data_IF_867837778784
#
_entry.id   IF_867837778784
#
_cell.length_a   1.000
_cell.length_b   1.000
_cell.length_c   1.000
_cell.angle_alpha   90.00
_cell.angle_beta   90.00
_cell.angle_gamma   90.00
#
_symmetry.space_group_name_H-M   'P 1'
#
loop_
_entity.id
_entity.type
_entity.pdbx_description
1 polymer ?
#
# COMPACT_ATOMS: atom_id res chain seq x y z
N UNK A 1 -1.09 -5.32 18.23
CA UNK A 1 -1.95 -4.61 17.42
C UNK A 1 -3.45 -4.68 18.19
N UNK A 2 -3.88 -3.14 17.90
CA UNK A 2 -5.07 -2.74 18.89
C UNK A 2 -6.20 -1.61 17.81
N UNK A 3 -7.22 -1.34 18.88
CA UNK A 3 -8.01 -0.27 18.12
C UNK A 3 -8.20 0.51 19.32
N UNK A 4 -8.29 2.10 19.19
CA UNK A 4 -8.45 3.01 19.84
C UNK A 4 -9.80 3.72 18.77
N UNK A 5 -10.75 3.45 20.01
CA UNK A 5 -11.94 4.20 19.72
C UNK A 5 -11.94 5.39 20.28
N UNK A 6 -12.87 6.09 19.81
CA UNK A 6 -12.94 7.77 19.72
C UNK A 6 -14.05 7.92 20.57
N UNK A 7 -14.38 8.74 21.67
CA UNK A 7 -15.07 9.28 22.29
C UNK A 7 -16.32 10.00 21.66
N UNK A 8 -16.05 11.74 21.06
CA UNK A 8 -16.66 12.05 20.44
C UNK A 8 -17.59 11.83 19.26
N UNK A 9 -16.72 10.95 18.57
CA UNK A 9 -17.37 10.48 17.31
C UNK A 9 -17.48 8.76 16.88
N UNK A 10 -17.88 8.29 16.24
CA UNK A 10 -18.19 6.59 15.87
C UNK A 10 -16.98 6.96 14.74
N UNK A 11 -15.77 6.79 15.29
CA UNK A 11 -14.44 6.38 14.59
C UNK A 11 -13.38 5.17 15.54
N UNK A 12 -12.43 5.16 14.64
CA UNK A 12 -11.67 4.55 15.52
C UNK A 12 -10.26 4.60 14.82
N UNK A 13 -9.17 4.32 15.38
CA UNK A 13 -8.22 4.14 14.79
C UNK A 13 -6.95 3.02 14.77
N UNK A 14 -6.82 2.26 14.10
CA UNK A 14 -6.27 0.78 13.91
C UNK A 14 -5.06 1.10 13.83
N UNK A 15 -4.10 0.42 15.39
CA UNK A 15 -2.78 1.20 15.79
C UNK A 15 -1.98 -0.59 15.53
N UNK A 16 -0.64 -1.13 15.09
CA UNK A 16 0.03 -1.65 14.64
C UNK A 16 0.70 -1.88 15.81
N UNK A 17 1.97 -1.26 16.24
CA UNK A 17 2.76 -1.11 17.28
C UNK A 17 2.28 -0.31 18.53
N UNK A 18 2.53 -0.69 19.60
CA UNK A 18 2.38 0.08 20.60
C UNK A 18 3.47 1.11 20.76
N UNK A 19 2.75 2.59 21.58
CA UNK A 19 4.09 3.27 22.33
C UNK A 19 5.32 3.66 21.20
N UNK A 20 4.80 3.87 19.72
CA UNK A 20 6.02 4.79 18.74
C UNK A 20 4.71 5.38 17.86
N UNK A 21 5.45 6.66 17.03
CA UNK A 21 4.66 7.53 16.61
C UNK A 21 4.10 6.03 15.43
N UNK A 22 3.46 6.86 14.17
CA UNK A 22 2.63 6.48 13.36
C UNK A 22 2.45 7.38 12.26
N UNK A 23 1.86 6.48 10.91
CA UNK A 23 1.67 6.88 9.52
C UNK A 23 0.80 5.72 9.01
N UNK A 24 0.20 6.68 8.26
CA UNK A 24 -1.00 5.92 8.18
C UNK A 24 -2.27 6.56 6.92
N UNK A 25 -3.77 5.81 6.50
CA UNK A 25 -4.45 6.69 6.13
C UNK A 25 -5.82 7.05 7.19
N UNK A 26 -6.36 7.56 6.75
CA UNK A 26 -8.01 8.14 7.51
C UNK A 26 -9.32 7.96 6.55
N UNK A 27 -10.24 7.11 6.66
CA UNK A 27 -11.33 6.68 5.46
C UNK A 27 -12.39 7.46 6.09
N UNK A 28 -13.19 7.86 5.35
CA UNK A 28 -14.80 8.10 5.93
C UNK A 28 -15.53 7.55 5.23
N UNK A 29 -16.59 6.54 5.39
CA UNK A 29 -17.89 6.11 4.62
C UNK A 29 -19.11 5.78 5.90
N UNK A 30 -20.31 5.50 5.33
CA UNK A 30 -21.42 4.90 6.35
C UNK A 30 -21.02 4.35 7.20
N UNK A 31 -20.05 3.27 6.63
CA UNK A 31 -19.78 1.80 7.60
C UNK A 31 -18.16 1.30 7.22
N UNK A 32 -17.38 1.62 7.83
CA UNK A 32 -15.89 1.31 7.93
C UNK A 32 -15.49 -0.01 8.92
N UNK A 33 -15.10 -0.78 8.38
CA UNK A 33 -14.90 -2.71 9.29
C UNK A 33 -13.10 -2.36 10.17
N UNK A 34 -13.34 -2.36 11.63
CA UNK A 34 -11.78 -2.74 11.60
C UNK A 34 -11.01 -3.73 10.86
N UNK A 35 -11.38 -4.50 10.69
CA UNK A 35 -10.50 -5.70 10.12
C UNK A 35 -9.84 -5.52 9.04
N UNK A 36 -10.83 -4.59 8.08
CA UNK A 36 -9.90 -3.57 7.19
C UNK A 36 -8.91 -3.29 7.38
N UNK A 37 -8.94 -1.91 8.72
CA UNK A 37 -8.34 -1.08 8.73
C UNK A 37 -6.89 -1.60 9.63
N UNK A 38 -7.09 -2.85 10.31
CA UNK A 38 -6.50 -3.11 10.87
C UNK A 38 -4.70 -4.19 9.84
N UNK A 39 -5.26 -4.62 8.09
CA UNK A 39 -4.70 -5.13 7.59
C UNK A 39 -4.36 -4.07 6.78
N UNK A 40 -4.55 -2.63 6.97
CA UNK A 40 -3.73 -1.14 6.13
C UNK A 40 -2.72 -1.11 6.99
N UNK A 41 -2.66 -1.17 8.47
CA UNK A 41 -2.12 -1.00 9.73
C UNK A 41 -1.17 -1.41 9.29
N UNK A 42 -1.63 -2.80 9.42
CA UNK A 42 -0.18 -3.88 9.22
C UNK A 42 0.44 -3.72 8.27
N UNK A 43 -0.15 -3.47 6.69
CA UNK A 43 0.84 -2.79 5.25
C UNK A 43 1.71 -1.56 5.68
N UNK A 44 1.23 -0.42 6.44
CA UNK A 44 1.99 0.48 6.32
C UNK A 44 3.13 0.70 7.12
N UNK A 45 2.68 -0.62 8.48
CA UNK A 45 4.00 -0.98 9.19
C UNK A 45 5.43 -1.29 8.78
N UNK A 46 4.65 -2.39 7.72
CA UNK A 46 5.59 -3.02 6.73
C UNK A 46 6.39 -1.89 5.76
N UNK A 47 5.66 -1.02 5.56
CA UNK A 47 6.07 -0.06 4.59
C UNK A 47 6.97 0.64 5.30
N UNK A 48 7.13 1.43 6.25
CA UNK A 48 8.08 1.70 7.61
C UNK A 48 9.25 1.21 8.14
N UNK A 49 8.81 -0.27 8.26
CA UNK A 49 10.03 -1.05 8.22
C UNK A 49 10.84 -1.09 7.51
N UNK A 50 10.75 -1.59 6.26
CA UNK A 50 11.58 -1.71 4.34
C UNK A 50 12.42 -0.36 4.08
N UNK A 51 11.78 0.80 5.37
CA UNK A 51 12.10 2.26 4.77
C UNK A 51 13.16 2.84 6.31
N UNK A 52 13.39 1.14 6.53
CA UNK A 52 13.86 1.50 8.11
C UNK A 52 13.73 2.75 8.90
N UNK A 53 12.03 2.89 9.36
CA UNK A 53 11.67 4.10 10.26
C UNK A 53 11.20 3.55 11.49
N UNK A 54 11.35 3.40 12.65
CA UNK A 54 10.88 3.31 13.95
C UNK A 54 9.76 3.44 14.04
N UNK A 55 8.50 3.67 13.77
CA UNK A 55 7.32 3.72 13.55
C UNK A 55 6.41 2.52 13.12
N UNK A 56 5.05 2.71 13.79
CA UNK A 56 3.58 1.79 13.51
C UNK A 56 3.18 2.78 12.27
N UNK A 57 2.53 1.62 11.47
CA UNK A 57 1.62 1.43 10.52
C UNK A 57 0.26 2.15 11.58
N UNK A 58 -0.87 3.23 11.07
CA UNK A 58 -1.95 3.11 11.36
C UNK A 58 -2.79 3.36 10.36
N UNK A 59 -4.44 2.89 10.59
CA UNK A 59 -5.31 3.13 9.42
C UNK A 59 -7.00 3.90 10.43
N UNK A 60 -7.00 5.00 9.80
CA UNK A 60 -8.69 5.07 10.79
C UNK A 60 -9.70 5.35 10.08
N UNK A 61 -11.03 4.67 10.68
CA UNK A 61 -12.28 4.65 10.08
C UNK A 61 -13.12 5.75 10.84
N UNK A 62 -13.89 6.45 9.85
CA UNK A 62 -14.73 7.43 10.38
C UNK A 62 -16.13 7.06 9.66
N UNK A 63 -17.29 6.84 10.55
CA UNK A 63 -18.03 6.35 10.23
C UNK A 63 -19.49 7.50 10.02
N UNK A 64 -19.53 7.76 9.19
CA UNK A 64 -20.37 9.04 9.49
C UNK A 64 -21.32 8.78 8.01
N UNK A 65 -22.88 9.24 8.43
CA UNK A 65 -23.46 9.19 6.88
C UNK A 65 -23.48 10.99 5.82
N UNK A 66 -23.58 10.73 4.67
CA UNK A 66 -23.18 12.12 4.05
C UNK A 66 -23.62 13.32 4.66
N UNK A 67 -24.43 13.16 5.38
CA UNK A 67 -25.13 14.44 5.65
C UNK A 67 -24.19 15.16 6.91
N UNK A 68 -23.80 14.25 7.60
CA UNK A 68 -23.08 14.44 9.09
C UNK A 68 -21.21 14.68 9.11
N UNK A 69 -21.01 14.40 7.98
CA UNK A 69 -19.80 14.25 7.43
C UNK A 69 -18.30 15.38 7.66
N UNK A 70 -18.79 16.36 7.53
CA UNK A 70 -18.17 17.31 8.00
C UNK A 70 -17.65 17.45 9.72
N UNK A 71 -18.83 17.49 10.00
CA UNK A 71 -18.40 17.39 11.72
C UNK A 71 -18.31 16.06 12.53
N UNK A 72 -18.28 14.80 11.44
CA UNK A 72 -17.27 13.62 11.93
C UNK A 72 -15.93 14.04 11.70
N UNK A 73 -15.71 14.42 10.43
CA UNK A 73 -14.07 14.91 10.58
C UNK A 73 -13.62 15.43 11.23
N UNK A 74 -14.44 17.15 11.40
CA UNK A 74 -13.83 17.85 12.53
C UNK A 74 -13.37 17.15 13.77
N UNK A 75 -14.55 16.22 14.41
CA UNK A 75 -14.57 16.04 15.50
C UNK A 75 -13.79 15.07 15.71
N UNK A 76 -13.23 13.96 14.94
CA UNK A 76 -12.23 13.15 14.53
C UNK A 76 -10.69 13.99 14.90
N UNK A 77 -10.30 14.80 14.11
CA UNK A 77 -9.43 15.57 13.82
C UNK A 77 -9.25 16.45 15.23
N UNK A 78 -9.70 16.92 15.89
CA UNK A 78 -9.86 17.52 17.11
C UNK A 78 -9.43 16.53 18.04
N UNK A 79 -9.71 15.34 18.39
CA UNK A 79 -9.74 13.88 19.20
C UNK A 79 -8.57 13.98 19.10
N UNK A 80 -8.14 13.40 17.48
CA UNK A 80 -6.82 12.42 17.36
C UNK A 80 -5.53 13.78 17.90
N UNK A 81 -5.44 14.89 17.57
CA UNK A 81 -4.88 16.14 18.05
C UNK A 81 -4.29 15.92 19.46
N UNK A 82 -5.14 15.56 20.06
CA UNK A 82 -5.09 15.35 21.68
C UNK A 82 -4.41 14.15 21.98
N UNK A 83 -4.30 13.36 21.19
CA UNK A 83 -3.82 12.03 21.63
C UNK A 83 -1.80 12.33 22.08
N UNK A 84 -1.34 13.14 21.93
CA UNK A 84 -0.23 13.12 22.11
C UNK A 84 0.75 12.06 21.48
N UNK A 85 0.24 11.06 20.50
CA UNK A 85 0.59 9.76 19.71
C UNK A 85 1.70 10.35 19.05
N UNK A 86 1.97 11.16 18.13
CA UNK A 86 2.79 11.86 16.84
C UNK A 86 2.20 10.92 16.06
N UNK A 87 0.80 11.21 15.64
CA UNK A 87 0.40 10.24 14.42
C UNK A 87 0.10 11.63 13.38
N UNK A 88 0.46 10.85 11.96
CA UNK A 88 0.23 11.57 10.45
C UNK A 88 -0.78 10.52 9.87
N UNK A 89 -1.54 11.12 9.32
CA UNK A 89 -2.83 10.80 8.27
C UNK A 89 -2.52 11.04 7.29
N UNK A 90 -2.63 10.23 6.07
CA UNK A 90 -2.94 10.72 4.56
C UNK A 90 -4.74 10.65 4.33
N UNK A 91 -5.05 11.73 3.89
CA UNK A 91 -6.59 11.51 3.41
C UNK A 91 -6.62 10.16 2.50
N UNK A 92 -7.33 8.83 2.91
CA UNK A 92 -8.33 8.18 2.05
C UNK A 92 -9.93 8.59 1.67
N UNK A 93 -10.55 7.47 0.75
CA UNK A 93 -12.29 7.86 0.33
C UNK A 93 -12.74 8.22 1.97
N UNK A 94 -13.51 9.08 0.71
CA UNK A 94 -14.76 10.57 1.73
C UNK A 94 -13.66 11.37 2.40
N UNK A 95 -12.85 11.27 2.78
CA UNK A 95 -12.30 12.80 3.13
C UNK A 95 -11.19 13.45 2.21
N UNK A 96 -11.55 14.56 2.13
CA UNK A 96 -10.60 15.80 1.17
C UNK A 96 -9.38 16.67 1.37
N UNK A 97 -8.40 16.85 0.42
CA UNK A 97 -7.47 17.23 0.63
C UNK A 97 -7.44 18.36 1.94
N UNK A 98 -6.69 18.44 2.99
CA UNK A 98 -6.82 19.40 4.01
C UNK A 98 -7.55 19.41 4.83
N UNK A 99 -8.51 18.27 4.93
CA UNK A 99 -9.46 18.58 6.02
C UNK A 99 -8.68 17.12 7.58
N UNK A 100 -7.73 16.94 7.51
CA UNK A 100 -7.30 16.72 8.40
C UNK A 100 -6.48 17.94 9.13
N UNK A 101 -6.63 18.70 8.64
CA UNK A 101 -5.90 19.70 9.34
C UNK A 101 -4.29 19.72 9.80
N UNK A 102 -3.86 19.30 10.76
CA UNK A 102 -2.11 19.49 11.53
C UNK A 102 -2.03 18.02 11.75
N UNK A 103 -3.32 17.12 11.49
CA UNK A 103 -2.94 15.46 11.63
C UNK A 103 -2.15 15.22 9.60
N UNK A 104 -3.00 16.14 9.25
CA UNK A 104 -2.82 15.81 7.81
C UNK A 104 -1.03 15.85 7.14
N UNK A 105 -0.83 14.64 6.74
CA UNK A 105 -0.14 14.44 5.80
C UNK A 105 -0.26 14.61 4.07
N UNK A 106 0.43 15.46 3.19
CA UNK A 106 0.31 15.71 2.05
C UNK A 106 0.50 14.38 1.35
N UNK A 107 -0.55 13.66 0.56
CA UNK A 107 -0.15 12.79 -0.41
C UNK A 107 0.23 13.11 -1.57
N UNK A 108 1.29 12.86 -1.84
CA UNK A 108 2.36 13.37 -3.38
C UNK A 108 1.46 11.64 -3.89
N UNK A 109 0.41 11.34 -4.49
CA UNK A 109 -0.18 10.49 -4.82
C UNK A 109 0.72 10.05 -6.86
N UNK A 110 0.99 11.18 -7.16
CA UNK A 110 1.67 10.72 -7.80
C UNK A 110 2.61 9.90 -7.85
N UNK A 111 3.84 9.96 -6.86
CA UNK A 111 4.65 9.30 -6.17
C UNK A 111 4.62 7.55 -6.21
N UNK A 112 3.31 6.89 -6.29
CA UNK A 112 2.58 5.39 -6.01
C UNK A 112 2.79 4.97 -7.36
N UNK A 113 2.64 6.02 -8.64
CA UNK A 113 3.16 6.01 -9.88
C UNK A 113 4.82 5.46 -10.37
N UNK A 114 5.08 6.29 -9.75
CA UNK A 114 6.68 6.42 -9.58
C UNK A 114 7.45 5.28 -9.25
N UNK A 115 7.38 5.27 -7.77
CA UNK A 115 7.64 4.00 -7.00
C UNK A 115 7.08 2.26 -7.72
N UNK A 116 6.00 2.40 -8.33
CA UNK A 116 5.20 1.68 -8.72
C UNK A 116 5.72 0.81 -10.49
N UNK A 117 6.08 2.28 -11.15
CA UNK A 117 6.88 1.90 -12.22
C UNK A 117 8.23 1.57 -12.13
N UNK A 118 8.88 2.42 -11.01
CA UNK A 118 10.52 1.80 -10.79
C UNK A 118 10.97 0.63 -10.26
N UNK A 119 10.14 0.01 -9.68
CA UNK A 119 9.82 -1.07 -8.43
C UNK A 119 9.39 -2.27 -9.99
N UNK A 120 9.07 -2.24 -10.98
CA UNK A 120 8.42 -3.04 -12.03
C UNK A 120 9.84 -3.20 -12.80
N UNK A 121 10.65 -2.22 -13.57
CA UNK A 121 11.40 -1.80 -14.10
C UNK A 121 12.80 -2.80 -13.48
N UNK A 122 12.83 -2.44 -11.75
CA UNK A 122 14.00 -3.09 -11.26
C UNK A 122 13.69 -4.44 -11.58
N UNK A 123 12.75 -5.25 -11.28
CA UNK A 123 12.62 -6.45 -11.37
C UNK A 123 12.44 -6.90 -13.09
N UNK A 124 11.98 -6.59 -13.61
CA UNK A 124 12.11 -6.68 -15.38
C UNK A 124 12.73 -5.40 -15.95
N UNK A 125 13.86 -5.55 -16.46
CA UNK A 125 14.58 -4.11 -17.02
C UNK A 125 14.12 -4.40 -18.62
N UNK A 126 13.84 -5.37 -18.78
CA UNK A 126 13.32 -5.36 -20.49
C UNK A 126 12.08 -5.35 -20.76
N UNK A 127 11.67 -5.33 -19.74
CA UNK A 127 9.76 -4.98 -19.82
C UNK A 127 9.78 -3.77 -20.86
N UNK A 128 8.78 -4.14 -22.08
CA UNK A 128 8.57 -2.87 -23.12
C UNK A 128 6.79 -3.04 -22.98
N UNK A 129 5.73 -3.86 -22.55
CA UNK A 129 4.36 -4.01 -22.64
C UNK A 129 3.83 -4.16 -20.78
N UNK A 130 2.76 -3.08 -21.01
CA UNK A 130 2.05 -2.80 -19.80
C UNK A 130 0.66 -3.39 -19.80
N UNK A 131 0.00 -4.07 -18.68
CA UNK A 131 -1.47 -3.93 -19.13
C UNK A 131 -1.64 -3.34 -17.37
N UNK A 132 -2.97 -2.74 -17.56
CA UNK A 132 -3.23 -1.66 -16.48
C UNK A 132 -5.10 -2.30 -15.86
N UNK A 133 -4.76 -2.85 -14.69
CA UNK A 133 -6.21 -2.87 -13.80
C UNK A 133 -6.32 -1.81 -13.03
N UNK A 134 -6.90 -1.10 -13.24
CA UNK A 134 -7.31 0.49 -12.17
C UNK A 134 -6.33 1.19 -12.28
N UNK A 135 -5.54 1.99 -13.28
CA UNK A 135 -5.02 2.87 -13.66
C UNK A 135 -5.47 4.48 -13.12
N UNK A 136 -4.87 5.51 -13.16
CA UNK A 136 -4.98 6.98 -13.67
C UNK A 136 -3.96 7.49 -13.84
N UNK A 137 -4.36 8.86 -14.29
CA UNK A 137 -3.39 10.26 -15.05
C UNK A 137 -2.30 10.11 -15.22
N UNK A 138 -1.84 9.38 -13.25
CA UNK A 138 -0.19 9.53 -13.04
C UNK A 138 0.40 8.67 -13.23
N UNK A 139 0.08 7.08 -13.28
CA UNK A 139 0.40 5.85 -13.61
C UNK A 139 0.60 5.97 -15.34
N UNK A 140 0.09 6.40 -15.99
CA UNK A 140 -0.23 6.52 -17.29
C UNK A 140 1.03 7.64 -18.29
N UNK A 141 0.90 8.41 -17.11
CA UNK A 141 2.36 9.74 -17.39
C UNK A 141 3.36 8.60 -16.95
N UNK A 142 3.30 8.41 -16.45
CA UNK A 142 4.97 6.94 -15.43
C UNK A 142 4.98 6.13 -16.14
N UNK A 143 4.41 5.42 -16.96
CA UNK A 143 4.19 4.17 -17.94
C UNK A 143 4.60 4.78 -19.17
N UNK A 144 3.98 6.09 -20.02
CA UNK A 144 4.63 6.76 -21.01
C UNK A 144 6.00 6.93 -20.98
N UNK A 145 6.61 7.58 -19.85
CA UNK A 145 8.36 7.78 -19.45
C UNK A 145 9.02 6.91 -19.46
N UNK A 146 8.67 5.73 -18.56
CA UNK A 146 9.34 4.39 -19.22
C UNK A 146 9.36 3.76 -20.78
N UNK A 147 8.29 4.58 -21.44
CA UNK A 147 8.42 3.94 -22.73
C UNK A 147 7.59 2.75 -22.88
N UNK A 148 6.76 2.24 -21.69
CA UNK A 148 5.92 1.14 -21.59
C UNK A 148 5.21 0.99 -22.93
N UNK A 149 4.45 -0.04 -23.81
CA UNK A 149 3.31 -0.16 -24.68
C UNK A 149 2.12 -0.36 -23.82
N UNK A 150 1.30 0.39 -23.45
CA UNK A 150 -0.49 0.14 -22.56
C UNK A 150 -0.36 -0.88 -23.85
N UNK A 151 -1.34 -2.07 -23.15
CA UNK A 151 -2.48 -3.22 -24.10
C UNK A 151 -3.43 -3.08 -23.53
N UNK A 152 -4.47 -2.50 -24.14
CA UNK A 152 -5.92 -2.31 -23.69
C UNK A 152 -6.59 -3.48 -23.92
N UNK A 153 -7.31 -4.06 -23.29
CA UNK A 153 -7.84 -5.07 -23.38
C UNK A 153 -9.39 -4.94 -22.09
N UNK A 154 -10.53 -5.82 -22.56
CA UNK A 154 -11.21 -6.09 -21.67
C UNK A 154 -11.21 -6.93 -20.57
N UNK A 155 -10.37 -7.77 -20.23
CA UNK A 155 -9.69 -8.40 -19.58
C UNK A 155 -8.17 -8.32 -19.33
N UNK A 156 -7.78 -6.90 -18.75
CA UNK A 156 -6.05 -6.53 -18.18
C UNK A 156 -5.72 -7.85 -17.50
N UNK A 157 -6.26 -8.59 -16.98
CA UNK A 157 -5.76 -9.55 -15.86
C UNK A 157 -4.74 -11.03 -17.49
N UNK A 158 -6.16 -11.54 -17.85
CA UNK A 158 -5.27 -12.27 -19.05
C UNK A 158 -4.19 -11.98 -20.19
N UNK A 159 -4.09 -10.80 -20.48
CA UNK A 159 -3.83 -10.07 -21.25
C UNK A 159 -2.08 -10.62 -21.35
N UNK A 160 -1.62 -11.13 -22.53
CA UNK A 160 0.55 -11.35 -23.02
C UNK A 160 0.85 -10.02 -22.78
N UNK A 161 1.64 -9.59 -21.63
CA UNK A 161 2.33 -8.45 -21.86
C UNK A 161 3.55 -8.33 -20.68
N UNK A 162 4.33 -7.90 -20.50
CA UNK A 162 5.72 -7.89 -19.35
C UNK A 162 4.88 -7.39 -18.36
N UNK A 163 4.12 -6.92 -18.02
CA UNK A 163 3.89 -6.06 -16.52
C UNK A 163 2.20 -5.96 -16.61
N UNK A 164 2.00 -6.49 -15.44
CA UNK A 164 -0.04 -5.84 -14.91
C UNK A 164 0.63 -4.81 -13.51
N UNK A 165 -0.25 -3.74 -13.94
CA UNK A 165 -0.14 -2.61 -12.94
C UNK A 165 -1.86 -2.81 -12.50
N UNK A 166 -1.57 -3.36 -11.05
CA UNK A 166 -3.27 -3.49 -10.42
C UNK A 166 -3.66 -2.60 -9.44
N UNK A 167 -4.73 -1.68 -9.42
CA UNK A 167 -5.17 -0.71 -8.63
C UNK A 167 -6.05 -0.68 -8.21
N UNK A 168 -7.58 -1.50 -8.09
CA UNK A 168 -8.87 -1.25 -8.09
C UNK A 168 -9.66 -1.60 -6.71
N UNK A 169 -8.91 -2.73 -6.22
CA UNK A 169 -9.44 -3.52 -4.93
C UNK A 169 -8.51 -3.54 -4.27
N UNK A 170 -9.07 -3.82 -2.64
CA UNK A 170 -7.86 -5.06 -1.89
C UNK A 170 -8.26 -6.56 -2.36
N UNK A 171 -7.65 -7.11 -2.45
CA UNK A 171 -7.71 -8.59 -3.14
C UNK A 171 -7.85 -8.44 -4.05
N UNK A 172 -7.56 -7.46 -5.03
CA UNK A 172 -7.90 -7.42 -6.71
C UNK A 172 -7.59 -8.83 -7.23
N UNK A 173 -6.14 -9.35 -6.69
CA UNK A 173 -5.47 -10.53 -7.93
C UNK A 173 -5.58 -11.52 -6.41
N UNK A 174 -6.69 -12.53 -6.80
CA UNK A 174 -6.92 -13.70 -5.92
C UNK A 174 -6.11 -14.77 -6.86
N UNK A 175 -6.04 -16.05 -6.26
CA UNK A 175 -6.02 -17.87 -6.90
C UNK A 175 -6.76 -17.56 -8.08
N UNK A 176 -7.43 -17.04 -8.42
CA UNK A 176 -8.18 -17.72 -9.79
C UNK A 176 -7.88 -16.31 -10.94
N UNK A 177 -7.79 -15.07 -10.49
CA UNK A 177 -7.14 -14.15 -11.39
C UNK A 177 -5.43 -14.26 -11.58
N UNK A 178 -5.16 -15.31 -10.31
CA UNK A 178 -3.42 -15.22 -10.99
C UNK A 178 -3.38 -16.75 -11.55
N UNK A 179 -3.96 -17.75 -11.57
CA UNK A 179 -4.16 -18.63 -12.72
C UNK A 179 -4.09 -18.24 -13.95
N UNK A 180 -5.03 -17.44 -14.34
CA UNK A 180 -4.85 -16.71 -15.77
C UNK A 180 -4.00 -15.48 -15.62
N UNK A 181 -2.87 -14.96 -15.43
CA UNK A 181 -2.51 -13.87 -15.63
C UNK A 181 -1.47 -14.12 -16.65
N UNK A 182 -1.57 -13.07 -17.53
CA UNK A 182 -1.03 -13.53 -19.23
C UNK A 182 0.15 -12.60 -18.99
N UNK A 183 0.74 -11.97 -17.58
CA UNK A 183 1.83 -10.95 -17.72
C UNK A 183 3.30 -11.62 -16.95
N UNK A 184 4.54 -11.25 -16.60
CA UNK A 184 5.56 -11.69 -15.60
C UNK A 184 5.78 -11.59 -14.91
N UNK A 185 5.55 -10.20 -14.49
CA UNK A 185 5.18 -9.36 -13.11
C UNK A 185 4.08 -8.85 -12.64
N UNK A 186 3.95 -8.63 -11.80
CA UNK A 186 2.75 -8.23 -11.10
C UNK A 186 2.49 -7.04 -10.44
N UNK A 187 2.31 -5.76 -10.44
CA UNK A 187 2.64 -4.77 -10.02
C UNK A 187 1.27 -4.38 -9.17
N UNK A 188 1.63 -3.92 -7.77
CA UNK A 188 0.10 -3.18 -6.85
C UNK A 188 0.64 -1.93 -6.88
N UNK A 189 -0.60 -1.39 -7.23
CA UNK A 189 -0.29 0.18 -7.25
C UNK A 189 -1.36 0.99 -6.09
N UNK A 190 -1.96 0.12 -5.13
CA UNK A 190 -2.48 0.50 -3.91
C UNK A 190 -1.93 -1.09 -2.85
N UNK A 191 -2.62 -0.89 -1.81
CA UNK A 191 -1.85 -1.33 -0.88
C UNK A 191 -3.17 -2.70 -0.34
N UNK A 192 -3.11 -3.95 -0.48
CA UNK A 192 -3.34 -5.03 0.00
C UNK A 192 -4.11 -5.50 -1.43
N UNK A 193 -3.20 -5.46 -2.21
CA UNK A 193 -4.25 -6.73 -3.94
C UNK A 193 -4.18 -7.48 -3.90
N UNK A 194 -2.92 -8.50 -3.32
CA UNK A 194 -2.40 -9.33 -3.44
C UNK A 194 -3.22 -10.40 -2.10
N UNK A 195 -3.77 -11.24 -2.73
CA UNK A 195 -4.11 -12.63 -1.61
C UNK A 195 -2.79 -13.39 -1.17
N UNK A 196 -2.62 -13.89 -0.14
CA UNK A 196 -1.74 -14.96 -0.19
C UNK A 196 -1.86 -16.28 -0.85
N UNK A 197 -3.15 -16.48 -1.70
CA UNK A 197 -3.10 -17.76 -2.66
C UNK A 197 -2.30 -17.26 -3.23
N UNK A 198 -2.66 -15.76 -4.01
CA UNK A 198 -1.99 -15.21 -5.18
C UNK A 198 -1.10 -15.42 -4.82
N UNK A 199 -0.08 -14.73 -4.57
CA UNK A 199 1.08 -15.23 -4.53
C UNK A 199 2.08 -16.34 -4.17
N UNK A 200 1.36 -17.05 -3.92
CA UNK A 200 1.56 -18.51 -3.88
C UNK A 200 1.53 -19.59 -5.38
N UNK A 201 0.24 -18.76 -5.93
CA UNK A 201 -0.22 -19.35 -7.23
C UNK A 201 0.89 -18.68 -8.45
N UNK A 202 1.39 -17.39 -8.00
CA UNK A 202 2.35 -16.52 -9.18
C UNK A 202 3.47 -17.14 -8.81
N UNK A 203 4.17 -17.35 -7.54
CA UNK A 203 5.50 -18.47 -7.70
C UNK A 203 5.30 -19.25 -8.35
N UNK A 204 4.32 -20.16 -7.98
CA UNK A 204 4.22 -21.46 -8.82
C UNK A 204 4.29 -21.36 -10.35
N UNK A 205 4.07 -20.69 -11.04
CA UNK A 205 3.89 -19.89 -12.48
C UNK A 205 5.00 -19.46 -12.62
N UNK A 206 6.07 -19.07 -11.88
CA UNK A 206 7.21 -18.10 -12.10
C UNK A 206 7.02 -16.88 -12.40
N UNK A 207 5.60 -16.19 -11.71
CA UNK A 207 5.75 -15.01 -12.11
C UNK A 207 5.78 -14.16 -10.88
N UNK A 208 6.65 -12.92 -11.11
CA UNK A 208 7.21 -11.83 -9.97
C UNK A 208 5.71 -11.23 -9.38
N UNK A 209 5.32 -11.61 -8.01
CA UNK A 209 4.52 -10.92 -7.63
C UNK A 209 4.90 -9.83 -6.68
N UNK A 210 5.13 -8.62 -7.21
CA UNK A 210 5.92 -7.29 -6.66
C UNK A 210 4.34 -7.24 -4.98
N UNK A 211 5.94 -7.20 -3.95
CA UNK A 211 5.26 -6.41 -2.59
C UNK A 211 4.56 -5.21 -2.73
N UNK A 212 3.20 -5.00 -2.35
CA UNK A 212 2.42 -3.90 -2.77
C UNK A 212 3.03 -2.88 -1.70
N UNK A 213 3.52 -3.14 -0.61
CA UNK A 213 4.02 -1.93 0.52
C UNK A 213 5.65 -1.49 0.20
N UNK A 214 6.24 -1.99 -1.03
CA UNK A 214 7.13 -1.64 -1.66
C UNK A 214 6.28 -0.72 -2.63
N UNK A 215 5.86 -1.62 -3.62
CA UNK A 215 5.29 -0.59 -4.84
C UNK A 215 4.60 0.90 -4.77
N UNK A 216 3.99 0.96 -3.25
CA UNK A 216 3.54 2.14 -3.26
C UNK A 216 4.32 2.87 -2.15
N UNK A 217 5.40 2.60 -1.79
CA UNK A 217 6.04 3.11 -0.91
C UNK A 217 6.48 4.99 -1.42
N UNK A 218 6.39 5.22 -2.24
CA UNK A 218 6.24 6.42 -3.05
C UNK A 218 6.26 7.80 -1.90
N UNK A 219 5.00 8.10 -1.84
CA UNK A 219 4.97 8.99 -0.71
C UNK A 219 4.77 9.30 -0.14
N UNK A 220 5.53 7.93 1.07
CA UNK A 220 6.90 8.07 2.42
C UNK A 220 8.32 9.22 2.10
N UNK A 221 8.67 9.04 1.14
CA UNK A 221 10.35 9.08 0.67
C UNK A 221 10.13 10.78 -0.03
N UNK A 222 11.29 11.43 -0.11
CA UNK A 222 11.22 12.64 0.06
C UNK A 222 10.61 13.78 -1.48
N UNK A 223 10.85 13.18 -2.55
CA UNK A 223 11.12 13.37 -3.84
C UNK A 223 10.80 11.88 -5.48
N UNK A 224 10.05 12.08 -6.17
CA UNK A 224 10.42 11.39 -7.35
C UNK A 224 11.53 10.51 -7.76
N UNK A 225 13.25 11.39 -7.63
CA UNK A 225 13.99 10.05 -7.56
C UNK A 225 14.22 9.55 -6.50
N UNK A 226 13.89 9.96 -5.59
CA UNK A 226 14.16 9.13 -4.34
C UNK A 226 13.17 8.28 -4.34
N UNK A 227 11.82 8.29 -4.48
CA UNK A 227 10.84 7.26 -4.21
C UNK A 227 11.17 6.55 -5.99
N UNK A 228 11.81 6.56 -7.07
CA UNK A 228 11.98 5.60 -7.98
C UNK A 228 13.03 4.61 -7.24
N UNK A 229 14.36 5.76 -6.68
CA UNK A 229 15.78 4.40 -6.02
C UNK A 229 15.27 3.90 -5.14
N UNK A 230 14.67 3.86 -4.61
CA UNK A 230 14.09 3.38 -2.82
C UNK A 230 13.22 2.17 -3.16
N UNK A 231 12.24 2.35 -4.32
CA UNK A 231 11.38 1.16 -4.66
C UNK A 231 11.82 0.48 -5.56
N UNK A 232 13.10 1.17 -6.26
CA UNK A 232 14.01 -0.11 -7.30
C UNK A 232 15.19 -0.86 -6.76
N UNK A 233 15.99 -0.01 -5.76
CA UNK A 233 16.75 -0.62 -4.70
C UNK A 233 16.30 -1.83 -3.98
N UNK A 234 15.43 -1.94 -3.22
CA UNK A 234 14.79 -2.67 -2.92
C UNK A 234 14.09 -3.69 -3.40
N UNK A 235 13.66 -4.00 -4.43
CA UNK A 235 12.82 -4.77 -5.46
C UNK A 235 14.50 -5.43 -5.96
N UNK A 236 15.50 -4.99 -5.95
CA UNK A 236 16.68 -5.68 -6.78
C UNK A 236 17.23 -6.13 -5.60
N UNK A 237 17.13 -6.38 -4.28
CA UNK A 237 17.89 -6.64 -3.32
C UNK A 237 16.93 -8.06 -3.27
N UNK A 238 15.81 -7.98 -3.00
CA UNK A 238 14.85 -9.00 -2.42
C UNK A 238 14.35 -9.87 -3.87
N UNK A 239 14.51 -9.66 -4.84
CA UNK A 239 14.01 -10.34 -6.69
C UNK A 239 14.38 -11.72 -6.84
N UNK A 240 15.20 -12.29 -6.17
CA UNK A 240 16.51 -13.47 -6.42
C UNK A 240 15.76 -14.35 -4.46
N UNK A 241 15.02 -14.11 -3.91
CA UNK A 241 14.21 -14.45 -3.02
C UNK A 241 13.94 -16.09 -3.67
N UNK A 242 14.36 -16.95 -2.51
CA UNK A 242 13.65 -18.32 -3.25
C UNK A 242 12.00 -18.25 -3.19
N UNK A 243 11.79 -17.97 -2.15
CA UNK A 243 9.77 -17.39 -1.91
C UNK A 243 9.37 -16.68 -2.67
N UNK A 244 10.00 -15.46 -3.40
CA UNK A 244 9.82 -14.62 -4.20
C UNK A 244 9.85 -13.30 -3.62
N UNK A 245 9.53 -11.96 -4.52
CA UNK A 245 10.61 -10.30 -3.85
C UNK A 245 9.26 -10.41 -2.44
N UNK A 246 7.91 -10.54 -2.92
CA UNK A 246 7.15 -10.49 -1.74
C UNK A 246 7.67 -11.14 -0.88
N UNK A 247 8.02 -12.59 -0.25
CA UNK A 247 8.13 -12.45 0.82
C UNK A 247 9.62 -12.17 1.50
N UNK A 248 10.54 -12.08 0.44
CA UNK A 248 11.90 -11.01 0.92
C UNK A 248 11.80 -10.07 1.01
N UNK A 249 10.86 -9.02 0.65
CA UNK A 249 10.43 -7.92 1.24
C UNK A 249 9.73 -7.84 2.74
N UNK A 250 9.40 -9.13 2.78
CA UNK A 250 8.69 -9.55 3.94
C UNK A 250 9.88 -9.68 5.50
N UNK A 251 10.31 -10.48 4.99
CA UNK A 251 12.29 -11.17 5.32
C UNK A 251 12.46 -9.65 5.86
N UNK A 252 12.76 -9.00 4.89
CA UNK A 252 13.60 -7.47 5.12
C UNK A 252 12.96 -6.48 5.90
N UNK A 253 12.33 -6.01 6.18
CA UNK A 253 11.31 -5.44 7.29
C UNK A 253 11.31 -6.38 8.36
N UNK A 254 10.98 -7.53 8.42
CA UNK A 254 10.89 -8.28 9.77
C UNK A 254 12.28 -8.28 10.52
N UNK A 255 13.51 -8.18 9.56
CA UNK A 255 14.53 -8.38 10.41
C UNK A 255 14.84 -6.91 10.44
N UNK A 256 14.40 -5.63 10.26
CA UNK A 256 14.39 -4.07 10.80
C UNK A 256 13.26 -3.93 12.20
N UNK A 257 12.36 -5.07 12.01
CA UNK A 257 11.48 -4.62 13.37
C UNK A 257 12.27 -5.67 14.56
N UNK A 258 12.72 -6.68 13.99
CA UNK A 258 13.45 -7.69 15.02
C UNK A 258 14.16 -6.90 15.72
N UNK A 259 15.32 -5.83 15.18
CA UNK A 259 16.09 -5.07 15.65
C UNK A 259 15.68 -4.18 17.00
N UNK A 260 14.34 -3.36 17.28
CA UNK A 260 14.17 -2.91 18.00
C UNK A 260 12.13 -3.26 18.96
N UNK A 261 11.78 -4.19 18.19
CA UNK A 261 10.80 -4.65 18.79
C UNK A 261 11.14 -6.17 19.48
N UNK A 262 10.35 -6.92 20.37
CA UNK A 262 10.84 -7.80 21.40
C UNK A 262 10.08 -9.12 20.86
N UNK A 263 8.71 -8.77 19.97
CA UNK A 263 8.08 -9.85 19.02
C UNK A 263 7.69 -9.47 17.91
N UNK A 264 7.81 -10.32 16.68
CA UNK A 264 7.04 -9.79 15.37
C UNK A 264 5.99 -9.47 15.50
N UNK A 265 5.03 -8.44 14.56
CA UNK A 265 3.68 -8.83 14.64
C UNK A 265 3.25 -10.07 13.97
N UNK A 266 2.02 -10.49 14.41
CA UNK A 266 1.05 -11.76 13.86
C UNK A 266 0.82 -11.43 12.15
N UNK A 267 1.39 -12.09 11.50
CA UNK A 267 1.28 -12.54 10.19
C UNK A 267 1.60 -11.02 9.75
N UNK A 268 1.67 -11.82 7.87
CA UNK A 268 1.98 -10.36 6.94
C UNK A 268 1.12 -9.92 6.18
N UNK A 269 1.08 -8.91 5.26
CA UNK A 269 0.48 -7.87 4.90
C UNK A 269 -0.31 -8.51 3.64
N UNK A 270 -0.53 -9.51 3.46
CA UNK A 270 -1.46 -9.89 2.27
C UNK A 270 -2.87 -9.78 2.43
N UNK A 271 -3.64 -9.42 1.57
CA UNK A 271 -5.36 -9.24 1.49
C UNK A 271 -5.47 -11.01 1.96
N UNK A 272 -6.69 -10.61 3.13
CA UNK A 272 -7.00 -12.05 3.15
C UNK A 272 -7.91 -12.76 2.24
#
# INVERSE_FOLDING_TARGET
MFIRKLESVNAFVAVDLADVPGAGVARLAPKILQGGAKNLARSMTYVLASLERRETGISAGINAQPDDRADAVSSFVNEVAGWEAGFRLTTGKGIDVGELGALGDPLQGHLVAVSAVAAAMASMPAATTASVMGGDAALDAQLASANLTVINSDDPVSVACDLLFCGSKVGAVDHLAAARLGCSVVVPTDALQLTARAVAVCRQRGIAALPDFITTCGPLVADSEDAATTAASIITEVGDHPDGPFLGACERAESFLAGWQDHLPFGRPMAP
#
